data_IF_190913934644
#
_entry.id   IF_190913934644
#
_cell.length_a   1.000
_cell.length_b   1.000
_cell.length_c   1.000
_cell.angle_alpha   90.00
_cell.angle_beta   90.00
_cell.angle_gamma   90.00
#
_symmetry.space_group_name_H-M   'P 1'
#
loop_
_entity.id
_entity.type
_entity.pdbx_description
1 polymer ?
#
# COMPACT_ATOMS: atom_id res chain seq x y z
N UNK A 1 7.08 -8.37 32.95
CA UNK A 1 6.31 -7.89 31.53
C UNK A 1 6.25 -6.46 31.68
N UNK A 2 7.01 -5.59 30.06
CA UNK A 2 7.80 -4.24 30.26
C UNK A 2 6.89 -3.77 29.00
N UNK A 3 6.35 -4.89 27.95
CA UNK A 3 6.09 -4.57 26.66
C UNK A 3 4.75 -4.48 26.62
N UNK A 4 4.14 -3.31 26.44
CA UNK A 4 2.49 -2.79 26.48
C UNK A 4 2.03 -1.98 25.77
N UNK A 5 2.45 -1.02 24.56
CA UNK A 5 2.25 -0.41 23.93
C UNK A 5 2.59 -0.81 21.99
N UNK A 6 1.84 -0.83 21.24
CA UNK A 6 2.43 -1.00 19.84
C UNK A 6 2.00 0.31 19.23
N UNK A 7 2.90 -0.17 17.59
CA UNK A 7 2.90 1.19 16.97
C UNK A 7 2.09 0.39 15.59
N UNK A 8 1.25 1.19 15.09
CA UNK A 8 1.14 1.36 13.66
C UNK A 8 1.30 2.44 12.85
N UNK A 9 2.16 2.14 11.81
CA UNK A 9 2.77 3.04 10.59
C UNK A 9 2.08 3.16 9.19
N UNK A 10 1.17 4.05 9.07
CA UNK A 10 0.63 3.62 7.30
C UNK A 10 1.54 4.85 6.95
N UNK A 11 2.06 4.30 5.60
CA UNK A 11 2.51 4.96 4.48
C UNK A 11 1.66 5.24 3.20
N UNK A 12 0.42 6.66 3.68
CA UNK A 12 0.05 6.89 3.01
C UNK A 12 0.64 7.28 1.57
N UNK A 13 -0.59 7.79 0.73
CA UNK A 13 -0.12 8.49 -0.33
C UNK A 13 0.54 9.93 -0.53
N UNK A 14 -0.22 10.76 0.46
CA UNK A 14 0.39 12.26 0.67
C UNK A 14 0.74 12.79 1.64
N UNK A 15 0.93 11.77 3.01
CA UNK A 15 1.55 11.74 4.31
C UNK A 15 1.53 9.85 5.15
N UNK A 16 2.77 10.10 5.81
CA UNK A 16 2.55 9.01 6.73
C UNK A 16 2.10 9.52 7.95
N UNK A 17 1.27 8.57 8.77
CA UNK A 17 1.09 8.29 9.71
C UNK A 17 1.78 7.10 10.68
N UNK A 18 1.43 7.95 12.14
CA UNK A 18 2.18 6.65 13.26
C UNK A 18 0.61 6.63 14.22
N UNK A 19 0.39 5.83 14.95
CA UNK A 19 -0.23 5.93 15.97
C UNK A 19 0.16 5.18 17.21
N UNK A 20 -0.04 5.08 18.41
CA UNK A 20 0.61 4.16 19.36
C UNK A 20 -0.72 3.74 20.00
N UNK A 21 -1.08 2.38 20.43
CA UNK A 21 -2.11 2.16 21.29
C UNK A 21 -1.41 1.02 22.43
N UNK A 22 -2.69 1.20 22.93
CA UNK A 22 -2.12 0.40 24.47
C UNK A 22 -3.26 -0.96 24.31
N UNK A 23 -2.70 -1.91 24.96
CA UNK A 23 -3.41 -3.53 24.93
C UNK A 23 -5.41 -3.84 24.48
N UNK A 24 -5.85 -2.73 25.50
CA UNK A 24 -7.33 -1.91 25.11
C UNK A 24 -7.37 -2.08 23.80
N UNK A 25 -6.12 -1.59 22.78
CA UNK A 25 -6.92 -0.66 21.59
C UNK A 25 -6.58 0.97 21.78
N UNK A 26 -6.44 1.55 22.90
CA UNK A 26 -7.28 2.57 23.12
C UNK A 26 -5.95 3.62 22.69
N UNK A 27 -6.13 4.32 21.49
CA UNK A 27 -4.96 5.43 20.81
C UNK A 27 -4.33 6.13 21.85
N UNK A 28 -3.33 6.05 22.59
CA UNK A 28 -2.54 6.79 23.41
C UNK A 28 -1.68 8.47 22.83
N UNK A 29 -1.38 8.14 21.78
CA UNK A 29 -0.70 9.49 20.40
C UNK A 29 -0.63 9.01 19.63
N UNK A 30 -0.27 9.70 18.34
CA UNK A 30 -0.22 9.87 16.83
C UNK A 30 0.33 10.79 16.38
N UNK A 31 0.60 10.74 15.24
CA UNK A 31 1.58 11.87 14.26
C UNK A 31 1.73 11.99 13.22
N UNK A 32 1.73 12.54 12.17
CA UNK A 32 1.35 12.77 10.68
C UNK A 32 2.34 13.68 10.19
N UNK A 33 2.44 13.19 9.03
CA UNK A 33 3.87 14.02 8.48
C UNK A 33 3.50 14.04 6.80
N UNK A 34 3.27 15.04 6.39
CA UNK A 34 2.96 15.21 4.62
C UNK A 34 4.34 15.24 4.07
N UNK A 35 3.68 14.64 2.62
CA UNK A 35 4.47 15.00 1.41
C UNK A 35 3.92 15.08 -0.12
N UNK A 36 4.53 15.54 -0.67
CA UNK A 36 3.85 15.52 -1.94
C UNK A 36 3.80 14.52 -3.17
N UNK A 37 3.34 14.31 -4.16
CA UNK A 37 3.37 13.21 -5.09
C UNK A 37 3.66 14.66 -6.33
N UNK A 38 5.05 13.49 -7.29
CA UNK A 38 5.50 14.34 -7.95
C UNK A 38 4.51 14.05 -9.41
N UNK A 39 3.87 14.73 -10.44
CA UNK A 39 3.16 14.56 -11.35
C UNK A 39 3.48 15.47 -12.47
N UNK A 40 4.60 14.79 -13.35
CA UNK A 40 5.46 15.25 -14.37
C UNK A 40 4.34 16.00 -15.44
N UNK A 41 3.74 14.74 -15.49
CA UNK A 41 2.76 15.06 -16.85
C UNK A 41 1.06 14.79 -16.46
N UNK A 42 0.11 14.57 -17.32
CA UNK A 42 -1.03 13.94 -17.13
C UNK A 42 -1.26 12.85 -16.59
N UNK A 43 -1.69 12.06 -15.97
CA UNK A 43 -2.11 10.79 -15.68
C UNK A 43 -0.08 9.76 -15.31
N UNK A 44 0.52 11.03 -15.12
CA UNK A 44 1.63 10.08 -14.17
C UNK A 44 1.58 11.10 -12.61
N UNK A 45 2.06 10.18 -11.94
CA UNK A 45 2.22 9.93 -10.56
C UNK A 45 3.26 9.27 -9.78
N UNK A 46 4.50 9.71 -9.68
CA UNK A 46 5.41 9.46 -8.97
C UNK A 46 6.11 9.89 -7.44
N UNK A 47 6.78 8.94 -6.93
CA UNK A 47 7.61 9.66 -5.59
C UNK A 47 9.11 9.19 -5.64
N UNK A 48 9.95 9.47 -4.82
CA UNK A 48 10.82 8.90 -4.33
C UNK A 48 10.42 8.40 -3.04
N UNK A 49 11.14 7.52 -2.44
CA UNK A 49 11.55 6.41 -1.60
C UNK A 49 11.74 7.13 -0.05
N UNK A 50 12.30 8.22 -0.27
CA UNK A 50 13.35 9.42 0.85
C UNK A 50 12.06 10.02 1.68
N UNK A 51 10.89 10.31 1.00
CA UNK A 51 9.77 10.76 1.76
C UNK A 51 8.82 9.94 2.53
N UNK A 52 9.31 8.48 2.55
CA UNK A 52 8.19 7.92 3.02
C UNK A 52 9.43 7.10 4.12
N UNK A 53 10.60 7.30 3.35
CA UNK A 53 11.34 7.00 4.96
C UNK A 53 11.44 7.90 5.68
N UNK A 54 11.66 9.33 4.94
CA UNK A 54 11.45 10.37 6.57
C UNK A 54 10.35 10.82 7.27
N UNK A 55 9.43 10.60 6.71
CA UNK A 55 8.24 10.58 6.98
C UNK A 55 7.93 9.44 8.44
N UNK A 56 8.38 8.33 8.05
CA UNK A 56 8.20 7.00 8.91
C UNK A 56 9.21 7.24 10.09
N UNK A 57 9.99 7.91 10.09
CA UNK A 57 11.00 7.83 10.98
C UNK A 57 10.29 9.48 12.27
N UNK A 58 10.13 10.36 11.20
CA UNK A 58 9.84 11.49 11.99
C UNK A 58 8.53 11.10 12.72
N UNK A 59 7.17 10.23 12.23
CA UNK A 59 6.40 10.35 13.22
C UNK A 59 6.15 8.82 14.04
N UNK A 60 6.93 8.37 14.04
CA UNK A 60 7.42 7.33 14.82
C UNK A 60 8.31 8.04 16.25
N UNK A 61 8.97 8.87 16.19
CA UNK A 61 9.50 9.70 17.13
C UNK A 61 8.95 10.57 17.18
N UNK A 62 7.81 11.52 17.24
CA UNK A 62 7.02 12.54 17.22
C UNK A 62 5.69 11.61 18.27
N UNK A 63 5.07 10.49 17.44
CA UNK A 63 4.56 9.45 18.18
C UNK A 63 4.80 8.78 19.67
N UNK A 64 6.35 8.70 19.80
CA UNK A 64 6.68 8.64 21.15
C UNK A 64 7.15 9.91 21.95
N UNK A 65 7.62 10.63 21.52
CA UNK A 65 7.66 12.03 22.23
C UNK A 65 6.45 12.69 23.04
N UNK A 66 5.68 12.42 22.18
CA UNK A 66 3.78 13.33 22.61
C UNK A 66 3.78 12.39 23.67
N UNK A 67 3.95 10.96 23.56
CA UNK A 67 3.31 9.66 24.51
C UNK A 67 3.72 9.90 26.02
N UNK A 68 4.59 10.67 25.77
CA UNK A 68 6.14 10.03 27.04
C UNK A 68 6.34 8.85 27.60
N UNK A 69 6.01 7.75 26.36
CA UNK A 69 5.85 6.72 26.87
C UNK A 69 7.57 5.99 26.89
N UNK A 70 8.51 5.22 27.51
CA UNK A 70 9.80 4.85 27.37
C UNK A 70 9.62 3.88 25.59
N UNK A 71 10.54 3.97 25.31
CA UNK A 71 10.86 3.50 24.43
C UNK A 71 11.30 1.81 24.51
N UNK A 72 11.29 1.31 25.41
CA UNK A 72 11.76 0.18 26.39
C UNK A 72 10.10 -0.58 26.69
N UNK A 73 9.11 0.06 26.64
CA UNK A 73 7.85 -0.23 26.95
C UNK A 73 6.42 -0.87 25.29
N UNK A 74 7.62 -0.39 24.39
CA UNK A 74 6.95 -0.73 22.87
C UNK A 74 7.08 -1.93 22.42
N UNK A 75 6.33 -2.98 22.20
CA UNK A 75 6.14 -4.07 22.01
C UNK A 75 6.73 -4.41 20.37
N UNK A 76 6.11 -3.51 19.65
CA UNK A 76 5.98 -3.92 18.43
C UNK A 76 6.00 -2.68 17.61
N UNK A 77 5.97 -2.65 16.12
CA UNK A 77 5.69 -2.11 14.89
C UNK A 77 5.14 -2.93 14.16
N UNK A 78 3.89 -2.39 13.62
CA UNK A 78 3.58 -2.85 12.35
C UNK A 78 3.26 -1.55 11.11
N UNK A 79 3.54 -2.52 9.82
CA UNK A 79 3.38 -1.00 8.87
C UNK A 79 2.20 -1.47 8.16
N UNK A 80 1.44 -0.39 7.58
CA UNK A 80 1.08 -0.36 6.13
C UNK A 80 1.42 0.66 5.39
N UNK A 81 0.79 0.70 4.05
CA UNK A 81 1.59 1.37 2.63
C UNK A 81 0.43 1.36 1.93
N UNK A 82 0.69 2.27 0.88
CA UNK A 82 0.57 2.65 -0.27
C UNK A 82 0.14 1.18 -1.10
N UNK A 83 -0.17 1.34 -2.07
CA UNK A 83 -0.36 0.41 -3.05
C UNK A 83 0.94 1.10 -4.13
N UNK A 84 2.38 0.54 -4.71
CA UNK A 84 3.21 0.91 -5.06
C UNK A 84 3.40 1.24 -6.32
N UNK A 85 2.32 0.70 -6.66
CA UNK A 85 2.49 0.40 -8.22
C UNK A 85 3.43 -0.57 -8.79
N UNK A 86 4.02 0.41 -9.61
CA UNK A 86 5.77 -0.44 -10.22
C UNK A 86 6.73 -1.51 -9.14
N UNK A 87 6.50 -0.91 -8.12
CA UNK A 87 7.41 -0.83 -6.84
C UNK A 87 8.60 0.37 -7.10
N UNK A 88 9.43 0.34 -6.09
CA UNK A 88 10.61 1.16 -5.80
C UNK A 88 11.86 0.44 -6.90
N UNK A 89 12.38 0.99 -7.78
CA UNK A 89 13.24 0.21 -8.65
C UNK A 89 14.77 0.86 -7.75
N UNK A 90 15.14 -0.49 -7.56
CA UNK A 90 16.55 -0.35 -6.42
C UNK A 90 17.80 -0.63 -6.86
N UNK A 91 19.06 -0.55 -7.04
CA UNK A 91 19.54 -1.07 -7.41
C UNK A 91 20.50 -2.40 -6.71
N UNK A 92 22.05 -3.04 -6.33
CA UNK A 92 22.29 -4.00 -5.79
C UNK A 92 22.93 -4.06 -3.99
N UNK A 93 22.95 -2.29 -3.92
CA UNK A 93 22.93 -1.99 -2.73
C UNK A 93 21.71 -1.14 -2.42
N UNK A 94 20.34 -1.78 -3.16
CA UNK A 94 19.33 -0.86 -1.97
C UNK A 94 18.87 0.55 -2.66
N UNK A 95 19.81 1.03 -3.27
CA UNK A 95 19.70 2.39 -3.54
C UNK A 95 18.65 2.76 -4.59
N UNK A 96 17.58 4.03 -4.76
CA UNK A 96 16.81 4.28 -5.34
C UNK A 96 17.58 4.40 -6.76
N UNK A 97 16.81 3.99 -7.39
CA UNK A 97 17.39 4.71 -9.01
C UNK A 97 16.99 5.79 -9.86
N UNK A 98 15.18 5.59 -9.48
CA UNK A 98 14.34 6.71 -10.24
C UNK A 98 13.48 6.43 -9.20
N UNK A 99 12.33 7.47 -9.21
CA UNK A 99 11.53 7.38 -8.25
C UNK A 99 10.31 6.17 -8.51
N UNK A 100 9.13 5.72 -8.00
CA UNK A 100 8.58 4.63 -7.36
C UNK A 100 6.73 5.30 -8.71
N UNK A 101 7.03 4.50 -9.71
CA UNK A 101 5.69 4.52 -10.23
C UNK A 101 4.33 4.27 -9.98
N UNK A 102 3.54 4.97 -8.34
CA UNK A 102 2.89 5.11 -7.57
C UNK A 102 1.56 4.33 -8.45
N UNK A 103 0.59 3.89 -7.26
CA UNK A 103 -0.67 3.10 -7.70
C UNK A 103 -1.96 4.04 -8.75
N UNK A 104 -1.88 5.34 -8.95
CA UNK A 104 -2.34 6.69 -9.29
C UNK A 104 -1.87 6.48 -10.46
N UNK A 105 -0.47 6.28 -10.58
CA UNK A 105 0.20 6.30 -12.07
C UNK A 105 -0.57 5.49 -13.21
N UNK A 106 -0.80 5.61 -14.88
CA UNK A 106 -1.59 5.45 -15.44
C UNK A 106 -1.05 5.28 -17.02
N UNK A 107 0.49 5.78 -16.88
CA UNK A 107 1.18 6.38 -17.85
C UNK A 107 1.56 4.74 -19.22
N UNK A 108 1.37 3.66 -18.13
CA UNK A 108 1.94 2.10 -18.89
C UNK A 108 0.65 1.75 -20.08
N UNK A 109 0.10 2.74 -21.08
CA UNK A 109 -0.85 2.45 -21.82
C UNK A 109 -0.57 1.34 -22.85
N UNK A 110 0.71 1.88 -23.47
CA UNK A 110 1.06 0.65 -24.59
C UNK A 110 1.90 -0.72 -23.80
N UNK A 111 1.95 -0.93 -22.81
CA UNK A 111 2.60 -2.03 -22.38
C UNK A 111 1.27 -3.08 -21.99
N UNK A 112 -0.25 -2.39 -21.55
CA UNK A 112 -1.49 -2.64 -21.82
C UNK A 112 -1.83 -3.24 -22.52
N UNK A 113 -1.72 -2.57 -24.02
CA UNK A 113 -2.14 -3.14 -25.25
C UNK A 113 -1.42 -4.10 -25.76
N UNK A 114 0.12 -4.01 -25.34
CA UNK A 114 0.96 -5.29 -25.71
C UNK A 114 0.43 -6.37 -25.04
N UNK A 115 0.10 -6.34 -23.91
CA UNK A 115 -0.32 -7.35 -23.33
C UNK A 115 -1.66 -8.42 -23.61
N UNK A 116 -2.66 -6.98 -23.49
CA UNK A 116 -3.94 -7.69 -23.94
C UNK A 116 -4.39 -8.48 -25.67
N UNK A 117 -3.02 -7.80 -26.29
CA UNK A 117 -2.60 -8.24 -27.68
C UNK A 117 -1.76 -9.86 -27.88
N UNK A 118 -1.42 -10.00 -27.08
CA UNK A 118 -0.32 -10.84 -26.82
C UNK A 118 -0.17 -12.35 -25.97
N UNK A 119 -0.70 -11.47 -24.84
CA UNK A 119 -1.13 -13.05 -23.95
C UNK A 119 -1.89 -13.11 -23.84
N UNK A 120 -2.72 -14.64 -23.56
CA UNK A 120 -3.61 -15.17 -23.05
C UNK A 120 -4.47 -14.60 -21.77
N UNK A 121 -5.91 -13.77 -22.27
CA UNK A 121 -6.54 -13.03 -21.42
C UNK A 121 -7.24 -14.03 -19.75
N UNK A 122 -7.52 -15.44 -20.82
CA UNK A 122 -7.75 -16.33 -19.62
C UNK A 122 -6.96 -16.97 -18.40
N UNK A 123 -5.19 -17.26 -18.98
CA UNK A 123 -4.42 -17.78 -18.43
C UNK A 123 -3.83 -16.69 -17.59
N UNK A 124 -3.59 -15.73 -18.04
CA UNK A 124 -3.74 -14.29 -16.85
C UNK A 124 -4.15 -14.08 -15.81
N UNK A 125 -5.48 -14.31 -16.16
CA UNK A 125 -6.83 -14.49 -14.98
C UNK A 125 -6.69 -15.69 -14.33
N UNK A 126 -6.48 -17.03 -14.93
CA UNK A 126 -6.34 -18.06 -14.27
C UNK A 126 -5.01 -18.27 -13.20
N UNK A 127 -3.96 -17.70 -13.75
CA UNK A 127 -2.82 -17.17 -12.80
C UNK A 127 -2.94 -16.71 -11.53
N UNK A 128 -3.15 -15.01 -11.71
CA UNK A 128 -2.83 -14.16 -11.32
C UNK A 128 -4.29 -13.24 -10.41
N UNK A 129 -5.82 -14.20 -11.17
CA UNK A 129 -6.88 -13.58 -10.57
C UNK A 129 -7.14 -12.26 -11.11
N UNK A 130 -6.53 -11.97 -11.83
CA UNK A 130 -6.70 -10.27 -12.51
C UNK A 130 -7.15 -9.51 -14.08
N UNK A 131 -7.47 -8.95 -14.23
CA UNK A 131 -7.16 -8.39 -15.16
C UNK A 131 -5.90 -7.25 -15.81
N UNK A 132 -6.05 -6.89 -17.00
CA UNK A 132 -4.78 -6.34 -17.61
C UNK A 132 -5.29 -5.02 -17.58
N UNK A 133 -4.33 -4.10 -16.62
CA UNK A 133 -4.44 -2.51 -16.37
C UNK A 133 -3.64 -2.02 -15.87
N UNK A 134 -3.36 -0.81 -15.95
CA UNK A 134 -2.29 0.19 -15.51
C UNK A 134 -2.17 0.54 -14.70
N UNK A 135 -2.86 -0.20 -13.68
CA UNK A 135 -2.58 0.15 -12.29
C UNK A 135 -1.81 -0.52 -11.78
N UNK A 136 -1.76 -2.00 -12.17
CA UNK A 136 -0.79 -2.67 -11.71
C UNK A 136 0.57 -2.63 -12.07
N UNK A 137 1.39 -2.92 -11.41
CA UNK A 137 2.85 -2.95 -11.03
C UNK A 137 4.17 -3.38 -12.08
N UNK A 138 3.13 -4.42 -12.73
CA UNK A 138 4.13 -5.38 -13.65
C UNK A 138 3.77 -4.48 -15.33
N UNK A 139 2.90 -3.86 -15.51
CA UNK A 139 2.65 -3.16 -16.80
C UNK A 139 3.82 -2.30 -16.62
N UNK A 140 3.60 -1.10 -15.64
CA UNK A 140 4.70 0.05 -14.88
C UNK A 140 5.92 -0.85 -15.12
N UNK A 141 6.51 -1.74 -14.77
CA UNK A 141 7.68 -2.05 -14.86
C UNK A 141 7.98 -2.69 -16.20
N UNK A 142 7.32 -3.15 -17.00
CA UNK A 142 7.18 -3.24 -18.62
C UNK A 142 7.37 -1.55 -19.19
N UNK A 143 6.87 -0.76 -18.68
CA UNK A 143 6.86 0.48 -19.10
C UNK A 143 8.45 0.83 -18.67
N UNK A 144 9.13 0.91 -17.69
CA UNK A 144 10.32 1.29 -17.25
C UNK A 144 11.43 0.43 -18.24
N UNK A 145 10.90 -0.97 -18.43
CA UNK A 145 12.08 -1.58 -19.42
C UNK A 145 12.18 -1.26 -20.86
N UNK A 146 10.60 -0.84 -21.02
CA UNK A 146 11.25 -0.52 -22.94
C UNK A 146 11.59 1.36 -22.82
N UNK A 147 10.87 2.00 -21.89
CA UNK A 147 10.87 3.77 -22.24
C UNK A 147 12.33 4.21 -21.55
N UNK A 148 12.83 3.62 -20.27
CA UNK A 148 14.43 3.62 -19.97
C UNK A 148 15.24 2.38 -19.43
N UNK A 149 15.69 2.31 -20.95
CA UNK A 149 16.25 0.80 -20.49
C UNK A 149 17.94 0.78 -20.29
N UNK A 150 18.48 2.31 -19.73
CA UNK A 150 19.47 2.58 -18.86
C UNK A 150 19.30 2.36 -17.41
N UNK A 151 17.84 2.76 -17.04
CA UNK A 151 18.16 2.76 -15.53
C UNK A 151 17.40 0.84 -15.42
N UNK A 152 16.82 0.51 -16.43
CA UNK A 152 16.24 -0.97 -16.39
C UNK A 152 17.73 -1.68 -16.36
N UNK A 153 19.37 -1.35 -16.46
CA UNK A 153 20.24 -2.11 -16.76
C UNK A 153 20.47 -1.99 -15.37
N UNK A 154 20.59 -0.75 -14.88
CA UNK A 154 20.82 -0.68 -13.11
C UNK A 154 19.79 -1.59 -12.13
N UNK A 155 18.53 -1.72 -12.48
CA UNK A 155 17.79 -1.98 -11.43
C UNK A 155 18.06 -3.67 -10.98
N UNK A 156 18.27 -4.23 -9.98
CA UNK A 156 18.94 -5.04 -9.02
C UNK A 156 17.04 -5.89 -8.93
N UNK A 157 16.19 -4.80 -8.13
CA UNK A 157 15.47 -5.47 -7.56
C UNK A 157 13.92 -4.13 -7.40
N UNK A 158 12.70 -4.44 -7.57
CA UNK A 158 11.58 -3.66 -7.53
C UNK A 158 10.73 -3.95 -5.71
N UNK A 159 10.87 -2.83 -4.97
CA UNK A 159 10.48 -3.50 -3.74
C UNK A 159 9.56 -2.63 -3.56
N UNK A 160 8.33 -2.70 -2.36
CA UNK A 160 6.85 -1.96 -2.15
C UNK A 160 7.36 -0.75 -1.36
N UNK A 161 6.31 0.76 -1.10
CA UNK A 161 7.43 1.44 -0.51
C UNK A 161 6.61 1.04 0.60
N UNK A 162 6.20 -0.14 1.28
CA UNK A 162 6.10 -0.13 3.11
C UNK A 162 7.26 -1.17 2.98
N UNK A 163 7.68 -2.02 2.28
CA UNK A 163 8.94 -3.10 2.31
C UNK A 163 10.44 -2.56 2.50
N UNK A 164 10.32 -1.18 1.47
CA UNK A 164 11.69 -0.43 1.44
C UNK A 164 11.74 0.26 2.75
N UNK A 165 11.32 0.38 3.39
CA UNK A 165 10.77 1.44 4.64
C UNK A 165 10.99 0.12 5.83
N UNK A 166 10.50 -1.10 5.83
CA UNK A 166 11.10 -1.77 6.44
C UNK A 166 12.37 -2.76 6.50
N UNK A 167 12.98 -2.78 5.69
CA UNK A 167 14.44 -2.25 4.71
C UNK A 167 15.06 -1.50 5.27
N UNK A 168 14.75 -0.18 5.83
CA UNK A 168 15.62 0.73 6.14
C UNK A 168 15.42 0.81 7.60
N UNK A 169 14.31 -0.25 8.25
CA UNK A 169 14.33 -0.13 9.36
C UNK A 169 15.47 -1.29 9.96
N UNK A 170 15.29 -2.35 9.35
CA UNK A 170 15.58 -3.74 9.66
C UNK A 170 16.79 -4.43 8.83
N UNK A 171 17.31 -3.75 7.46
CA UNK A 171 18.01 -4.31 7.18
C UNK A 171 17.53 -5.53 5.68
N UNK A 172 15.98 -6.19 6.08
CA UNK A 172 15.03 -6.85 5.70
C UNK A 172 14.80 -7.00 4.42
N UNK A 173 14.99 -7.92 3.61
CA UNK A 173 14.46 -7.67 2.06
C UNK A 173 13.09 -8.56 1.66
N UNK A 174 12.33 -8.16 2.57
CA UNK A 174 10.68 -9.41 2.06
C UNK A 174 9.67 -8.10 1.75
N UNK A 175 8.82 -9.20 0.75
CA UNK A 175 7.10 -8.82 0.71
C UNK A 175 6.24 -9.37 1.34
N UNK A 176 5.35 -8.78 1.72
CA UNK A 176 3.90 -9.59 2.28
C UNK A 176 3.16 -10.46 1.08
N UNK A 177 2.07 -10.96 1.08
CA UNK A 177 1.60 -12.18 -0.02
C UNK A 177 0.39 -10.87 -0.32
N UNK A 178 -0.03 -9.91 0.59
CA UNK A 178 -1.20 -8.65 0.31
C UNK A 178 -0.80 -7.47 -0.97
N UNK A 179 1.08 -7.38 -0.58
CA UNK A 179 1.59 -6.64 -1.48
C UNK A 179 2.23 -7.16 -2.79
N UNK A 180 2.40 -8.10 -2.70
CA UNK A 180 3.03 -9.09 -3.61
C UNK A 180 1.56 -9.75 -4.97
N UNK A 181 0.79 -10.00 -4.27
CA UNK A 181 -0.40 -10.11 -4.80
C UNK A 181 -0.87 -9.03 -5.70
N UNK A 182 -0.81 -7.45 -5.18
CA UNK A 182 -1.58 -6.70 -5.59
C UNK A 182 -0.73 -5.86 -6.63
N UNK A 183 0.70 -6.24 -6.89
CA UNK A 183 1.91 -6.07 -8.48
C UNK A 183 1.12 -6.69 -9.06
N UNK A 184 0.56 -7.89 -8.96
CA UNK A 184 -0.46 -8.27 -10.39
C UNK A 184 0.39 -8.83 -11.47
N UNK A 185 -0.40 -9.28 -12.40
CA UNK A 185 0.45 -10.19 -13.46
C UNK A 185 1.31 -10.95 -13.35
N UNK A 186 2.35 -10.77 -12.44
CA UNK A 186 3.30 -11.91 -12.15
C UNK A 186 3.38 -12.70 -10.54
N UNK A 187 2.32 -12.23 -10.06
CA UNK A 187 2.03 -13.25 -9.26
C UNK A 187 0.94 -13.61 -8.89
N UNK A 188 1.21 -15.75 -8.62
CA UNK A 188 0.06 -17.07 -8.90
C UNK A 188 -0.46 -16.52 -7.58
N UNK A 189 -1.77 -16.39 -7.33
CA UNK A 189 -2.78 -16.22 -7.09
C UNK A 189 -3.38 -17.94 -5.72
N UNK A 190 -2.94 -18.40 -6.23
CA UNK A 190 -3.27 -20.49 -6.01
C UNK A 190 -1.89 -20.52 -5.19
N UNK A 191 -0.91 -20.36 -6.01
CA UNK A 191 0.49 -20.79 -5.33
C UNK A 191 1.03 -19.67 -4.10
N UNK A 192 0.56 -18.66 -4.43
CA UNK A 192 1.09 -17.48 -3.65
C UNK A 192 2.47 -16.83 -3.40
N UNK A 193 2.72 -17.31 -4.92
CA UNK A 193 4.36 -16.67 -5.07
C UNK A 193 4.35 -16.12 -6.57
N UNK A 194 6.01 -16.05 -6.91
CA UNK A 194 5.35 -15.33 -8.22
C UNK A 194 5.51 -16.97 -9.25
N UNK A 195 4.89 -16.16 -10.71
CA UNK A 195 4.98 -17.39 -11.59
C UNK A 195 6.01 -16.52 -12.58
N UNK A 196 6.71 -17.95 -12.23
CA UNK A 196 7.83 -17.63 -13.44
C UNK A 196 7.62 -17.77 -14.75
N UNK A 197 6.63 -18.37 -15.90
CA UNK A 197 5.88 -18.62 -16.25
C UNK A 197 5.46 -17.27 -16.97
N UNK A 198 4.49 -16.42 -16.18
CA UNK A 198 3.64 -15.11 -16.21
C UNK A 198 4.71 -14.28 -15.98
N UNK A 199 6.43 -14.27 -15.75
CA UNK A 199 7.45 -13.30 -15.70
C UNK A 199 8.19 -13.38 -17.27
N UNK A 200 8.12 -14.73 -17.08
CA UNK A 200 8.94 -15.06 -18.77
C UNK A 200 8.09 -14.56 -19.82
N UNK A 201 6.74 -14.90 -20.14
CA UNK A 201 5.68 -13.76 -21.00
C UNK A 201 5.79 -12.59 -20.86
N UNK A 202 6.03 -12.00 -19.96
CA UNK A 202 5.82 -10.05 -19.67
C UNK A 202 7.74 -9.90 -19.71
N UNK A 203 8.22 -10.45 -19.54
CA UNK A 203 9.75 -10.32 -20.00
C UNK A 203 10.08 -9.70 -18.73
N UNK A 204 9.50 -9.74 -17.36
CA UNK A 204 10.17 -9.60 -16.34
C UNK A 204 10.73 -10.72 -15.82
N UNK A 205 12.35 -10.47 -15.08
CA UNK A 205 13.02 -11.50 -14.44
C UNK A 205 12.41 -11.46 -13.23
N UNK A 206 11.99 -12.49 -12.48
CA UNK A 206 11.68 -13.13 -11.54
C UNK A 206 12.96 -12.74 -10.47
N UNK A 207 13.97 -13.12 -11.00
CA UNK A 207 15.22 -12.30 -9.80
C UNK A 207 14.95 -10.82 -9.73
N UNK A 208 14.08 -10.29 -10.25
CA UNK A 208 14.00 -8.38 -9.69
C UNK A 208 13.05 -8.08 -8.97
N UNK A 209 12.39 -9.41 -8.76
CA UNK A 209 11.24 -9.69 -7.24
C UNK A 209 11.80 -10.17 -5.97
N UNK A 210 11.22 -9.50 -4.91
CA UNK A 210 11.67 -10.25 -3.51
C UNK A 210 11.31 -11.15 -3.31
N UNK A 211 12.61 -12.33 -3.03
CA UNK A 211 12.84 -13.46 -2.87
C UNK A 211 11.29 -13.98 -1.91
N UNK A 212 11.83 -13.36 -0.67
CA UNK A 212 11.21 -13.76 0.55
C UNK A 212 9.65 -13.09 0.29
N UNK A 213 8.62 -14.43 0.44
CA UNK A 213 7.22 -13.60 0.85
C UNK A 213 7.03 -14.40 2.15
N UNK A 214 6.28 -13.10 2.91
CA UNK A 214 6.09 -13.87 4.75
C UNK A 214 4.49 -13.50 4.52
N UNK A 215 4.18 -13.91 5.87
CA UNK A 215 2.86 -13.46 5.99
C UNK A 215 2.57 -11.99 6.67
N UNK A 216 1.88 -11.25 7.03
CA UNK A 216 1.20 -10.00 6.76
C UNK A 216 1.90 -9.65 8.87
N UNK A 217 1.19 -10.78 9.50
CA UNK A 217 1.35 -10.87 10.91
C UNK A 217 3.01 -11.38 10.95
N UNK A 218 3.50 -12.04 10.09
CA UNK A 218 4.90 -12.32 10.41
C UNK A 218 6.16 -11.19 11.20
N UNK A 219 6.76 -11.43 12.27
CA UNK A 219 8.16 -10.36 12.83
C UNK A 219 9.18 -10.69 11.74
N UNK A 220 9.07 -9.66 10.66
CA UNK A 220 10.30 -9.57 10.26
C UNK A 220 11.56 -9.63 9.85
N UNK A 221 11.30 -8.55 11.02
CA UNK A 221 13.26 -8.11 11.11
C UNK A 221 13.04 -7.57 12.68
N UNK A 222 14.14 -6.67 13.43
CA UNK A 222 13.99 -5.70 14.44
C UNK A 222 14.87 -4.87 14.09
N UNK A 223 14.15 -3.13 14.85
CA UNK A 223 15.25 -2.00 14.78
C UNK A 223 16.30 -2.30 14.54
N UNK A 224 17.15 -1.70 13.95
CA UNK A 224 18.68 -2.06 13.62
C UNK A 224 19.26 -0.32 14.15
N UNK A 225 20.32 -0.41 15.26
CA UNK A 225 21.04 0.53 16.02
C UNK A 225 21.08 2.18 14.92
N UNK A 226 21.00 1.93 13.86
CA UNK A 226 20.80 3.15 13.31
C UNK A 226 19.19 3.74 13.30
N UNK A 227 18.44 2.92 12.52
CA UNK A 227 17.22 2.73 12.79
C UNK A 227 16.58 3.56 14.08
N UNK A 228 17.10 2.86 15.33
CA UNK A 228 16.94 3.61 16.39
C UNK A 228 17.12 5.07 16.78
N UNK A 229 18.25 5.55 16.54
CA UNK A 229 18.62 6.77 16.71
C UNK A 229 18.70 7.62 15.85
N UNK A 230 17.56 7.13 14.81
CA UNK A 230 16.74 8.39 13.61
C UNK A 230 15.33 8.06 14.50
N UNK A 231 14.75 7.08 14.73
CA UNK A 231 13.28 7.03 15.26
C UNK A 231 12.71 6.98 17.03
N UNK A 232 13.84 6.79 17.33
CA UNK A 232 13.63 6.73 18.84
C UNK A 232 13.24 5.72 19.41
N UNK A 233 12.74 4.26 18.51
CA UNK A 233 12.63 3.16 19.01
C UNK A 233 13.69 2.47 19.57
N UNK A 234 13.51 1.56 20.77
CA UNK A 234 14.88 0.65 21.35
C UNK A 234 15.13 -0.07 20.33
N UNK A 235 16.62 -0.06 19.88
CA UNK A 235 17.32 -1.05 19.05
C UNK A 235 16.73 -2.72 19.65
N UNK A 236 16.27 -3.36 18.59
CA UNK A 236 15.95 -5.00 19.09
C UNK A 236 14.14 -5.07 19.15
N UNK A 237 13.35 -3.73 18.73
CA UNK A 237 11.78 -3.82 18.90
C UNK A 237 11.85 -3.98 17.93
N UNK A 238 10.72 -5.28 18.13
CA UNK A 238 10.19 -5.89 16.72
C UNK A 238 9.34 -5.56 15.73
N UNK A 239 9.84 -5.32 13.98
CA UNK A 239 8.89 -5.41 13.03
C UNK A 239 8.08 -6.33 12.40
N UNK A 240 6.73 -5.73 12.77
CA UNK A 240 5.56 -7.02 12.17
C UNK A 240 5.85 -6.43 10.17
N UNK A 241 5.08 -7.43 9.51
CA UNK A 241 5.20 -7.31 8.19
C UNK A 241 4.37 -6.08 7.31
N UNK A 242 2.84 -6.49 8.23
CA UNK A 242 1.76 -6.00 7.67
C UNK A 242 1.36 -6.10 6.52
N UNK A 243 1.16 -4.90 5.64
CA UNK A 243 0.46 -5.22 4.32
C UNK A 243 -0.29 -3.65 3.50
N UNK A 244 -1.10 -3.65 2.62
CA UNK A 244 -1.07 -2.54 1.84
C UNK A 244 -2.58 -2.24 2.40
N UNK A 245 -2.40 -0.91 2.43
CA UNK A 245 -3.15 0.18 3.42
C UNK A 245 -4.98 -0.14 3.48
N UNK A 246 -5.46 -0.68 2.42
CA UNK A 246 -6.54 -0.83 2.10
C UNK A 246 -7.18 -2.22 2.47
N UNK A 247 -6.72 -3.28 2.67
CA UNK A 247 -6.90 -4.26 3.22
C UNK A 247 -6.95 -4.47 4.78
N UNK A 248 -5.69 -2.84 5.46
CA UNK A 248 -5.90 -3.27 6.64
C UNK A 248 -6.20 -2.68 7.40
N UNK A 249 -6.94 -1.44 6.27
CA UNK A 249 -8.23 -0.71 6.85
C UNK A 249 -9.10 -1.15 7.29
N UNK A 250 -9.89 -2.60 6.08
CA UNK A 250 -10.44 -3.46 5.75
C UNK A 250 -10.59 -4.34 7.44
N UNK A 251 -9.23 -4.75 7.58
CA UNK A 251 -9.35 -5.41 8.75
C UNK A 251 -9.44 -4.87 10.54
N UNK A 252 -9.17 -3.30 10.41
CA UNK A 252 -9.21 -2.45 11.09
C UNK A 252 -10.62 -2.39 11.72
N UNK A 253 -11.28 -2.75 10.60
CA UNK A 253 -12.80 -2.78 10.31
C UNK A 253 -13.95 -3.59 10.93
N UNK A 254 -12.78 -5.12 11.42
CA UNK A 254 -13.45 -5.84 11.58
C UNK A 254 -14.14 -7.11 11.18
N UNK A 255 -13.27 -6.65 9.42
CA UNK A 255 -13.20 -7.79 8.41
C UNK A 255 -12.67 -9.00 8.70
N UNK A 256 -13.36 -10.15 9.36
CA UNK A 256 -12.49 -11.24 9.41
C UNK A 256 -13.07 -11.88 9.11
N UNK A 257 -14.21 -12.37 8.61
CA UNK A 257 -14.79 -13.66 8.02
C UNK A 257 -15.49 -13.20 6.62
N UNK A 258 -15.26 -14.57 6.25
CA UNK A 258 -15.61 -14.77 4.74
C UNK A 258 -17.57 -13.80 4.34
N UNK A 259 -17.29 -13.02 3.66
CA UNK A 259 -18.03 -11.91 2.98
C UNK A 259 -18.83 -11.10 3.84
N UNK A 260 -17.98 -10.66 4.58
CA UNK A 260 -17.35 -9.59 5.42
C UNK A 260 -16.89 -8.32 4.48
N UNK A 261 -17.82 -7.20 4.41
CA UNK A 261 -17.03 -6.14 3.43
C UNK A 261 -17.39 -5.02 3.47
N UNK A 262 -16.29 -4.10 3.46
CA UNK A 262 -16.20 -2.50 3.77
C UNK A 262 -15.78 -1.78 2.44
N UNK A 263 -17.22 -0.81 2.71
CA UNK A 263 -16.96 0.40 1.81
C UNK A 263 -16.25 2.06 2.40
N UNK A 264 -14.91 2.12 1.34
CA UNK A 264 -14.50 3.17 2.44
C UNK A 264 -14.38 4.36 1.20
N UNK A 265 -15.19 5.50 2.02
CA UNK A 265 -15.85 6.38 1.00
C UNK A 265 -15.15 7.73 1.22
N UNK A 266 -14.14 8.05 0.80
CA UNK A 266 -13.66 9.58 0.57
C UNK A 266 -13.99 10.36 -0.90
N UNK A 267 -12.90 11.15 -1.11
CA UNK A 267 -13.24 11.55 -2.35
C UNK A 267 -13.61 10.50 -3.48
N UNK A 268 -12.88 9.25 -3.39
CA UNK A 268 -12.82 8.20 -4.19
C UNK A 268 -13.33 6.99 -3.12
N UNK A 269 -14.33 6.35 -4.04
CA UNK A 269 -14.41 4.93 -3.17
C UNK A 269 -13.62 3.40 -3.57
N UNK A 270 -13.73 2.90 -2.22
CA UNK A 270 -12.93 1.35 -2.41
C UNK A 270 -13.49 0.54 -1.62
N UNK A 271 -14.76 -0.14 -2.61
CA UNK A 271 -15.57 -1.81 -1.63
C UNK A 271 -14.29 -2.76 -1.52
N UNK A 272 -14.11 -3.07 -0.81
CA UNK A 272 -13.84 -4.81 -0.67
C UNK A 272 -14.60 -5.64 0.24
N UNK A 273 -14.20 -6.92 -0.13
CA UNK A 273 -14.99 -8.01 0.55
C UNK A 273 -13.82 -9.14 0.59
N UNK A 274 -14.11 -9.66 1.70
CA UNK A 274 -13.05 -10.81 2.26
C UNK A 274 -13.69 -12.11 1.48
N UNK A 275 -13.05 -13.45 1.15
CA UNK A 275 -13.53 -14.64 0.76
C UNK A 275 -13.01 -15.48 0.20
N UNK A 276 -12.93 -16.73 0.52
CA UNK A 276 -11.89 -18.26 0.04
C UNK A 276 -11.70 -18.16 -1.52
N UNK A 277 -11.53 -17.40 -2.36
CA UNK A 277 -10.98 -17.65 -3.87
C UNK A 277 -12.03 -18.37 -4.53
N UNK A 278 -13.29 -18.81 -3.73
CA UNK A 278 -14.21 -19.32 -5.15
C UNK A 278 -15.14 -18.79 -6.20
N UNK A 279 -15.09 -17.09 -6.31
CA UNK A 279 -15.23 -16.67 -7.68
C UNK A 279 -14.68 -15.61 -7.39
N UNK A 280 -14.01 -15.55 -8.31
CA UNK A 280 -12.84 -14.25 -9.13
C UNK A 280 -13.24 -13.67 -9.99
N UNK A 281 -13.54 -12.35 -10.02
CA UNK A 281 -14.18 -11.85 -11.17
C UNK A 281 -13.06 -10.96 -11.83
N UNK A 282 -13.02 -10.65 -13.51
CA UNK A 282 -12.25 -10.22 -14.26
C UNK A 282 -12.53 -8.75 -14.57
N UNK A 283 -13.65 -8.02 -13.87
CA UNK A 283 -14.13 -7.09 -13.23
C UNK A 283 -13.19 -6.26 -11.67
N UNK A 284 -12.53 -6.95 -11.35
CA UNK A 284 -12.25 -6.77 -9.75
C UNK A 284 -11.09 -7.03 -9.61
N UNK A 285 -10.34 -6.44 -8.66
CA UNK A 285 -9.13 -6.44 -8.19
C UNK A 285 -8.91 -7.21 -7.25
N UNK A 286 -7.66 -8.61 -7.18
CA UNK A 286 -8.05 -9.49 -6.45
C UNK A 286 -6.55 -9.88 -5.86
N UNK A 287 -6.35 -10.01 -4.93
CA UNK A 287 -4.76 -10.68 -4.27
C UNK A 287 -5.11 -11.06 -2.55
N UNK A 288 -4.41 -11.74 -2.40
CA UNK A 288 -4.15 -12.30 -0.56
C UNK A 288 -4.80 -11.29 0.38
N UNK A 289 -5.39 -11.25 1.03
CA UNK A 289 -6.10 -10.51 2.47
C UNK A 289 -4.63 -10.57 3.55
N UNK A 290 -5.00 -9.78 4.02
CA UNK A 290 -3.53 -9.72 5.17
C UNK A 290 -3.94 -10.19 6.70
N UNK A 291 -5.10 -10.66 6.85
CA UNK A 291 -5.43 -11.82 7.77
C UNK A 291 -5.84 -13.54 7.21
N UNK A 292 -5.83 -14.61 7.87
CA UNK A 292 -5.30 -15.51 7.44
C UNK A 292 -4.94 -15.48 5.98
N UNK A 293 -4.05 -14.92 5.63
CA UNK A 293 -3.55 -14.40 4.38
C UNK A 293 -2.83 -16.04 3.80
N UNK A 294 -2.72 -17.23 3.84
CA UNK A 294 -2.56 -18.44 3.53
C UNK A 294 -4.39 -19.13 2.66
N UNK A 295 -5.39 -18.48 3.56
CA UNK A 295 -6.64 -18.51 2.71
C UNK A 295 -7.66 -18.05 2.10
N UNK A 296 -7.56 -16.64 2.65
CA UNK A 296 -8.40 -15.27 2.63
C UNK A 296 -7.86 -14.33 1.34
N UNK A 297 -9.06 -14.22 0.59
CA UNK A 297 -8.23 -13.07 -0.65
C UNK A 297 -9.12 -12.25 -0.81
N UNK A 298 -9.13 -10.94 -0.38
CA UNK A 298 -9.32 -9.64 -0.74
C UNK A 298 -9.68 -8.93 -2.26
N UNK A 299 -11.23 -8.91 -2.32
CA UNK A 299 -11.63 -8.69 -3.73
C UNK A 299 -12.20 -6.91 -3.40
N UNK A 300 -11.39 -6.73 -4.23
CA UNK A 300 -12.25 -4.73 -4.15
C UNK A 300 -12.49 -4.51 -6.04
N UNK A 301 -13.18 -3.20 -5.72
CA UNK A 301 -13.52 -2.81 -6.30
C UNK A 301 -13.53 -0.84 -6.18
N UNK A 302 -12.90 0.01 -7.19
CA UNK A 302 -12.86 1.33 -6.84
C UNK A 302 -13.89 2.27 -7.55
N UNK A 303 -14.00 3.17 -6.97
CA UNK A 303 -14.97 4.04 -7.59
C UNK A 303 -14.47 5.61 -7.44
N UNK A 304 -13.79 6.07 -9.01
CA UNK A 304 -12.77 7.07 -9.40
C UNK A 304 -13.80 8.43 -8.47
N UNK A 305 -14.82 8.62 -8.50
CA UNK A 305 -16.19 9.50 -7.76
C UNK A 305 -16.73 8.91 -6.55
N UNK A 306 -16.71 9.27 -5.39
CA UNK A 306 -17.52 8.93 -4.26
C UNK A 306 -17.88 10.16 -3.56
N UNK A 307 -17.25 10.54 -2.69
CA UNK A 307 -17.55 11.85 -1.90
C UNK A 307 -17.12 12.99 -2.60
N UNK A 308 -16.76 12.87 -3.54
CA UNK A 308 -15.98 14.28 -4.50
C UNK A 308 -17.18 14.61 -5.60
N UNK A 309 -18.33 13.69 -5.70
CA UNK A 309 -19.27 14.01 -6.61
C UNK A 309 -20.01 14.93 -6.04
N UNK A 310 -20.47 14.12 -5.08
CA UNK A 310 -21.42 15.08 -3.45
C UNK A 310 -20.96 16.43 -3.38
N UNK A 311 -19.65 16.86 -2.93
CA UNK A 311 -18.85 18.03 -2.89
C UNK A 311 -18.69 18.61 -4.21
N UNK A 312 -18.59 18.43 -5.46
CA UNK A 312 -18.48 19.38 -6.54
C UNK A 312 -20.25 19.50 -6.66
N UNK A 313 -21.66 18.97 -6.13
CA UNK A 313 -23.00 18.91 -6.58
C UNK A 313 -22.76 20.24 -5.52
N UNK A 314 -22.85 20.18 -4.15
CA UNK A 314 -23.05 21.16 -3.52
C UNK A 314 -22.13 22.62 -4.38
N UNK A 315 -20.86 22.66 -4.14
CA UNK A 315 -20.23 23.27 -4.72
C UNK A 315 -21.05 24.18 -5.86
N UNK A 316 -20.93 23.31 -6.97
CA UNK A 316 -22.24 23.75 -8.50
C UNK A 316 -23.22 24.40 -8.10
N UNK A 317 -23.85 23.84 -6.83
CA UNK A 317 -25.61 23.90 -6.87
C UNK A 317 -26.57 24.27 -5.58
N UNK A 318 -25.62 24.16 -4.59
CA UNK A 318 -26.13 24.55 -3.28
C UNK A 318 -25.52 26.07 -2.92
N UNK A 319 -25.71 26.72 -3.23
CA UNK A 319 -25.16 28.05 -3.42
C UNK A 319 -25.84 28.46 -1.76
N UNK A 320 -27.06 28.44 -1.70
CA UNK A 320 -27.77 28.98 -0.50
C UNK A 320 -27.45 28.18 0.95
N UNK A 321 -27.43 27.10 0.64
CA UNK A 321 -26.72 25.67 1.49
C UNK A 321 -25.38 26.21 2.48
N UNK A 322 -24.52 26.48 1.15
CA UNK A 322 -23.22 27.26 1.58
C UNK A 322 -23.15 28.49 2.59
N UNK A 323 -24.79 29.14 2.14
CA UNK A 323 -24.14 30.55 2.80
C UNK A 323 -24.87 30.29 3.96
N UNK A 324 -25.52 29.48 4.19
CA UNK A 324 -26.10 28.98 5.48
C UNK A 324 -25.39 28.47 6.37
N UNK A 325 -24.60 27.28 5.97
CA UNK A 325 -23.40 26.92 6.57
C UNK A 325 -22.11 27.78 7.23
N UNK A 326 -21.91 28.96 6.63
CA UNK A 326 -20.95 30.14 6.72
C UNK A 326 -21.74 30.87 8.38
N UNK A 327 -23.03 31.15 8.32
CA UNK A 327 -23.65 31.84 9.26
C UNK A 327 -23.95 30.71 10.60
N UNK A 328 -24.20 29.42 10.26
CA UNK A 328 -24.83 28.86 11.48
C UNK A 328 -23.70 27.45 11.56
N UNK A 329 -22.48 27.48 11.47
CA UNK A 329 -21.18 26.54 11.09
C UNK A 329 -21.83 24.78 11.39
N UNK A 330 -22.85 24.74 10.74
CA UNK A 330 -23.55 23.68 10.71
C UNK A 330 -23.19 23.30 8.76
N UNK A 331 -22.22 21.94 8.94
CA UNK A 331 -22.14 21.65 7.41
C UNK A 331 -23.10 21.69 6.11
N UNK A 332 -22.75 22.10 5.29
CA UNK A 332 -23.85 22.18 4.22
C UNK A 332 -24.10 20.53 3.99
N UNK A 333 -22.79 20.02 3.99
CA UNK A 333 -22.74 18.10 3.74
C UNK A 333 -23.11 17.56 4.72
N UNK A 334 -23.87 18.00 5.99
CA UNK A 334 -24.68 17.11 7.11
C UNK A 334 -26.25 17.58 6.82
N UNK A 335 -27.12 15.94 7.03
CA UNK A 335 -28.12 16.19 6.81
C UNK A 335 -29.03 16.83 7.92
N UNK A 336 -29.80 17.18 8.23
CA UNK A 336 -30.42 18.28 9.48
C UNK A 336 -31.34 16.84 10.19
N UNK A 337 -31.11 15.59 9.58
CA UNK A 337 -32.13 14.18 10.10
C UNK A 337 -31.31 13.45 10.70
N UNK A 338 -30.16 13.34 11.42
CA UNK A 338 -29.41 12.59 11.70
C UNK A 338 -29.17 12.54 13.41
#
# INVERSE_FOLDING_TARGET
MHNKYLLGTDIGTQGTKTVMVNPDGKIISSAFSEYDVIKPKPSWAEQWPDVWVKATFDTIRDTLEKSKVKPSDIAGIALSGLYGGSGIPVDKDMEPIRPCLIWMDRRATDEVQWVKKNVDKDKIFEITGNYVDSYYGFTKMMWIKNNEPDNWKKISQFITPKDYVIYKLTGENITDFSSAGNIGGVFDIKKRTWSEEMCEILGIPVSMLPKQIVKSADIVGKITKEASELCGLLEGTPVVAGGIDAPVASLSAGVLEEKNHVAMTGTSMCWGVVHKGQHLSPKLVSFPYVAYDDEMIYTFGGAATAGGIVRWFRDQFCVKEREAERESNISANSNPLS
#
